data_IF_281794888258
#
_entry.id   IF_281794888258
#
_cell.length_a   1.000
_cell.length_b   1.000
_cell.length_c   1.000
_cell.angle_alpha   90.00
_cell.angle_beta   90.00
_cell.angle_gamma   90.00
#
_symmetry.space_group_name_H-M   'P 1'
#
loop_
_entity.id
_entity.type
_entity.pdbx_description
1 polymer ?
#
# COMPACT_ATOMS: atom_id res chain seq x y z
N UNK A 1 35.86 2.57 -19.77
CA UNK A 1 35.29 2.69 -18.42
C UNK A 1 34.37 1.86 -18.40
N UNK A 2 33.70 0.68 -17.38
CA UNK A 2 32.56 0.10 -17.47
C UNK A 2 31.81 1.15 -16.85
N UNK A 3 30.91 1.65 -17.53
CA UNK A 3 29.88 2.66 -16.40
C UNK A 3 29.03 1.53 -16.13
N UNK A 4 29.23 0.73 -14.70
CA UNK A 4 28.14 0.21 -14.04
C UNK A 4 27.10 1.18 -13.81
N UNK A 5 25.99 1.11 -14.59
CA UNK A 5 24.59 1.74 -14.40
C UNK A 5 23.92 1.24 -12.89
N UNK A 6 24.59 1.50 -12.06
CA UNK A 6 24.05 1.79 -10.61
C UNK A 6 22.36 0.84 -10.85
N UNK A 7 22.05 -0.17 -10.36
CA UNK A 7 20.90 -1.09 -10.16
C UNK A 7 19.97 -0.43 -9.25
N UNK A 8 19.45 0.96 -9.59
CA UNK A 8 18.44 1.69 -8.91
C UNK A 8 17.36 1.20 -8.60
N UNK A 9 18.02 0.48 -6.85
CA UNK A 9 16.44 -0.45 -6.17
C UNK A 9 16.18 0.04 -5.38
N UNK A 10 14.90 1.24 -6.24
CA UNK A 10 14.42 2.44 -5.36
C UNK A 10 12.96 2.03 -5.04
N UNK A 11 12.35 0.96 -5.49
CA UNK A 11 10.96 0.57 -5.61
C UNK A 11 10.44 -0.87 -4.94
N UNK A 12 11.68 -1.95 -4.98
CA UNK A 12 11.48 -3.23 -4.57
C UNK A 12 11.02 -3.52 -3.59
N UNK A 13 11.16 -3.00 -2.04
CA UNK A 13 10.86 -3.01 -0.62
C UNK A 13 9.48 -2.96 -0.58
N UNK A 14 8.25 -2.33 -1.20
CA UNK A 14 6.77 -2.65 -1.32
C UNK A 14 6.14 -4.05 -1.90
N UNK A 15 7.06 -4.18 -3.46
CA UNK A 15 6.73 -5.28 -3.78
C UNK A 15 6.88 -6.32 -3.13
N UNK A 16 7.77 -6.67 -2.75
CA UNK A 16 8.76 -7.86 -1.86
C UNK A 16 7.37 -7.92 -0.93
N UNK A 17 7.38 -6.80 -0.20
CA UNK A 17 6.07 -6.95 1.51
C UNK A 17 4.71 -6.95 0.37
N UNK A 18 4.23 -6.97 -0.19
CA UNK A 18 3.28 -7.76 -0.89
C UNK A 18 3.24 -9.05 -1.57
N UNK A 19 4.27 -9.39 -2.26
CA UNK A 19 4.77 -10.89 -2.55
C UNK A 19 3.97 -11.75 -0.95
N UNK A 20 5.27 -11.23 0.23
CA UNK A 20 5.36 -12.22 1.18
C UNK A 20 3.99 -12.29 1.50
N UNK A 21 2.83 -10.96 2.13
CA UNK A 21 1.69 -11.26 2.45
C UNK A 21 0.82 -12.12 1.45
N UNK A 22 1.16 -12.02 0.02
CA UNK A 22 0.25 -12.98 -0.91
C UNK A 22 0.26 -14.54 -0.28
N UNK A 23 2.16 -14.94 -0.28
CA UNK A 23 2.82 -15.78 -0.23
C UNK A 23 1.90 -16.83 1.57
N UNK A 24 2.00 -15.83 2.14
CA UNK A 24 1.80 -16.44 3.72
C UNK A 24 -0.06 -16.60 3.66
N UNK A 25 -0.84 -15.82 2.89
CA UNK A 25 -2.27 -16.52 2.54
C UNK A 25 -2.66 -17.76 1.69
N UNK A 26 -1.37 -17.69 0.91
CA UNK A 26 -1.92 -19.05 0.06
C UNK A 26 -1.07 -20.19 0.61
N UNK A 27 0.03 -19.93 1.68
CA UNK A 27 0.15 -20.96 2.37
C UNK A 27 -0.78 -21.33 4.04
N UNK A 28 -1.88 -20.98 3.56
CA UNK A 28 -2.88 -20.89 4.85
C UNK A 28 -2.63 -20.82 6.47
N UNK A 29 -1.57 -20.22 6.50
CA UNK A 29 -0.86 -19.42 7.48
C UNK A 29 -2.22 -18.22 8.72
N UNK A 30 -3.43 -17.77 7.64
CA UNK A 30 -3.63 -16.35 8.07
C UNK A 30 -4.83 -16.30 7.03
N UNK A 31 -5.60 -17.28 7.90
CA UNK A 31 -7.01 -17.00 7.70
C UNK A 31 -8.06 -15.71 7.14
N UNK A 32 -7.31 -14.92 7.00
CA UNK A 32 -7.84 -13.35 7.35
C UNK A 32 -8.36 -12.93 5.72
N UNK A 33 -8.85 -12.05 5.52
CA UNK A 33 -10.11 -11.83 4.37
C UNK A 33 -8.97 -10.77 3.36
N UNK A 34 -9.00 -11.21 2.33
CA UNK A 34 -8.06 -10.95 0.99
C UNK A 34 -8.12 -9.05 1.14
N UNK A 35 -9.01 -8.32 1.95
CA UNK A 35 -9.00 -6.63 1.95
C UNK A 35 -7.50 -6.67 2.89
N UNK A 36 -6.84 -7.44 3.95
CA UNK A 36 -5.88 -6.96 4.56
C UNK A 36 -4.80 -7.36 4.28
N UNK A 37 -4.92 -8.48 3.31
CA UNK A 37 -3.77 -9.26 2.44
C UNK A 37 -3.19 -7.47 1.56
N UNK A 38 -3.90 -6.97 1.10
CA UNK A 38 -3.99 -5.70 0.38
C UNK A 38 -3.18 -4.30 0.95
N UNK A 39 -3.60 -4.58 2.67
CA UNK A 39 -3.29 -3.22 3.16
C UNK A 39 -2.57 -2.41 2.95
N UNK A 40 -0.78 -3.05 2.59
CA UNK A 40 0.01 -2.15 2.47
C UNK A 40 0.07 -1.97 0.97
N UNK A 41 -1.09 -1.94 0.00
CA UNK A 41 -1.13 -1.41 -1.09
C UNK A 41 -2.31 -0.03 -1.18
N UNK A 42 -3.51 -0.59 -0.22
CA UNK A 42 -4.50 0.40 -0.28
C UNK A 42 -4.50 1.47 1.05
N UNK A 43 -3.69 0.97 2.45
CA UNK A 43 -3.32 2.25 3.36
C UNK A 43 -3.24 3.37 2.82
N UNK A 44 -1.96 3.87 1.91
CA UNK A 44 -2.28 4.84 1.14
C UNK A 44 -3.26 5.50 0.41
N UNK A 45 -3.97 4.72 0.10
CA UNK A 45 -5.29 5.34 -1.01
C UNK A 45 -6.40 5.63 0.28
N UNK A 46 -6.01 4.75 1.25
CA UNK A 46 -7.47 5.02 2.52
C UNK A 46 -6.99 6.39 3.41
N UNK A 47 -5.80 6.55 3.68
CA UNK A 47 -4.95 7.11 4.48
C UNK A 47 -6.21 8.80 3.32
N UNK A 48 -5.62 8.97 1.98
CA UNK A 48 -6.04 10.08 1.11
C UNK A 48 -7.66 10.28 1.01
N UNK A 49 -8.17 8.44 1.15
CA UNK A 49 -9.76 9.31 1.30
C UNK A 49 -10.04 9.76 2.22
N UNK A 50 -9.81 9.50 3.49
CA UNK A 50 -9.50 10.33 4.90
C UNK A 50 -9.92 11.46 5.06
N UNK A 51 -8.66 11.87 4.46
CA UNK A 51 -8.07 13.36 4.11
C UNK A 51 -9.03 14.17 3.06
N UNK A 52 -9.52 13.61 2.37
CA UNK A 52 -10.67 14.54 1.01
C UNK A 52 -11.85 13.91 2.08
N UNK A 53 -12.39 13.04 2.73
CA UNK A 53 -13.79 13.63 3.56
C UNK A 53 -13.93 14.49 4.89
N UNK A 54 -12.73 14.27 5.52
CA UNK A 54 -12.70 15.56 6.51
C UNK A 54 -12.90 17.23 5.37
N UNK A 55 -11.81 16.84 4.60
CA UNK A 55 -11.48 18.16 3.87
C UNK A 55 -13.64 18.80 2.72
N UNK A 56 -14.26 17.54 2.89
CA UNK A 56 -15.36 17.48 2.17
C UNK A 56 -16.35 18.38 3.02
N UNK A 57 -16.34 17.63 4.35
CA UNK A 57 -17.31 17.67 5.72
C UNK A 57 -17.06 19.33 6.50
N UNK A 58 -15.65 19.74 6.26
CA UNK A 58 -15.28 21.13 6.93
C UNK A 58 -15.71 21.99 5.59
N UNK A 59 -15.74 21.86 3.96
CA UNK A 59 -15.92 22.27 3.27
C UNK A 59 -17.84 22.65 3.22
N UNK A 60 -18.23 21.89 3.88
CA UNK A 60 -20.02 21.61 3.93
C UNK A 60 -20.00 22.25 5.21
N UNK A 61 -19.34 22.24 6.33
CA UNK A 61 -19.83 22.82 7.54
C UNK A 61 -19.63 24.04 7.55
N UNK A 62 -19.41 24.75 6.95
CA UNK A 62 -18.52 26.46 6.83
C UNK A 62 -19.31 27.11 5.52
N UNK A 63 -20.31 26.28 5.31
CA UNK A 63 -21.46 26.85 4.32
C UNK A 63 -22.89 26.83 4.87
#
# INVERSE_FOLDING_TARGET
>A
MYNFGGVHIGSGFLGLLTLIFITLKLTNFINWSWFWILSPLWVPGAIALIFFLIFLLISKVFR
#
